data_IF_319196003629
#
_entry.id   IF_319196003629
#
_cell.length_a   1.000
_cell.length_b   1.000
_cell.length_c   1.000
_cell.angle_alpha   90.00
_cell.angle_beta   90.00
_cell.angle_gamma   90.00
#
_symmetry.space_group_name_H-M   'P 1'
#
loop_
_entity.id
_entity.type
_entity.pdbx_description
1 polymer ?
#
# COMPACT_ATOMS: atom_id res chain seq x y z
N UNK A 1 -2.53 -2.15 3.88
CA UNK A 1 -2.72 -3.08 3.18
C UNK A 1 -4.09 -2.77 2.73
N UNK A 2 -4.42 -3.30 0.83
CA UNK A 2 -5.60 -3.98 0.46
C UNK A 2 -6.54 -4.81 0.59
N UNK A 3 -7.58 -4.60 0.45
CA UNK A 3 -8.44 -6.10 1.40
C UNK A 3 -7.80 -7.38 0.52
N UNK A 4 -7.26 -7.04 -0.66
CA UNK A 4 -6.37 -8.33 -1.22
C UNK A 4 -5.44 -9.57 -0.95
N UNK A 5 -4.91 -8.50 -0.30
CA UNK A 5 -3.48 -9.00 0.97
C UNK A 5 -3.71 -9.48 2.19
N UNK A 6 -4.99 -9.37 2.92
CA UNK A 6 -5.33 -9.83 4.17
C UNK A 6 -6.32 -10.98 4.46
N UNK A 7 -7.01 -11.38 3.19
CA UNK A 7 -7.79 -12.86 2.99
C UNK A 7 -7.01 -13.86 2.37
N UNK A 8 -6.37 -14.71 3.10
CA UNK A 8 -5.87 -15.80 2.06
C UNK A 8 -6.92 -16.74 1.50
N UNK A 9 -8.16 -16.56 1.86
CA UNK A 9 -8.89 -18.19 1.13
C UNK A 9 -10.34 -18.25 0.86
N UNK A 10 -10.91 -16.70 -0.03
CA UNK A 10 -11.93 -17.11 -0.52
C UNK A 10 -12.38 -15.94 -1.38
N UNK A 11 -11.73 -14.74 -1.76
CA UNK A 11 -11.60 -14.10 -2.28
C UNK A 11 -11.55 -14.12 -3.79
N UNK A 12 -12.60 -13.77 -4.78
CA UNK A 12 -12.81 -13.85 -6.41
C UNK A 12 -11.41 -12.72 -6.93
N UNK A 13 -10.53 -13.37 -7.58
CA UNK A 13 -10.04 -12.77 -8.84
C UNK A 13 -10.12 -11.12 -8.47
N UNK A 14 -11.41 -11.88 -9.40
CA UNK A 14 -12.03 -10.28 -9.56
C UNK A 14 -12.06 -9.20 -8.70
N UNK A 15 -12.17 -9.58 -7.45
CA UNK A 15 -11.77 -8.51 -5.99
C UNK A 15 -10.93 -8.15 -6.37
N UNK A 16 -9.56 -8.63 -6.29
CA UNK A 16 -8.16 -8.54 -6.59
C UNK A 16 -7.85 -7.65 -7.66
N UNK A 17 -8.38 -7.53 -8.49
CA UNK A 17 -8.32 -6.24 -9.90
C UNK A 17 -8.82 -5.14 -9.44
N UNK A 18 -9.90 -4.99 -8.90
CA UNK A 18 -10.92 -3.77 -8.39
C UNK A 18 -9.63 -3.26 -7.55
N UNK A 19 -9.05 -3.44 -6.58
CA UNK A 19 -8.70 -2.88 -5.21
C UNK A 19 -6.92 -2.76 -5.77
N UNK A 20 -6.54 -1.36 -6.50
CA UNK A 20 -5.43 -0.99 -6.66
C UNK A 20 -4.60 0.12 -5.70
N UNK A 21 -3.14 -0.90 -5.91
CA UNK A 21 -2.39 0.06 -4.53
C UNK A 21 -1.69 1.63 -4.84
N UNK A 22 -0.96 2.21 -4.17
CA UNK A 22 -0.61 3.44 -4.88
C UNK A 22 0.70 3.27 -6.00
N UNK A 23 1.47 2.00 -5.57
CA UNK A 23 2.24 1.68 -6.36
C UNK A 23 1.64 0.88 -7.23
N UNK A 24 0.57 0.69 -7.70
CA UNK A 24 -0.20 -0.40 -8.90
C UNK A 24 -0.84 0.71 -9.49
N UNK A 25 -0.53 1.97 -9.72
CA UNK A 25 -1.06 2.61 -10.42
C UNK A 25 -2.81 3.42 -9.66
N UNK A 26 -3.11 2.90 -8.46
CA UNK A 26 -4.35 3.60 -7.97
C UNK A 26 -4.53 4.84 -8.47
N UNK A 27 -5.54 5.90 -8.90
CA UNK A 27 -6.06 6.74 -9.58
C UNK A 27 -5.16 7.60 -10.99
N UNK A 28 -3.82 7.23 -10.99
CA UNK A 28 -3.29 7.75 -12.21
C UNK A 28 -3.08 6.88 -13.48
N UNK A 29 -3.43 5.52 -12.71
CA UNK A 29 -3.04 4.38 -13.94
C UNK A 29 -4.34 3.79 -13.79
N UNK A 30 -5.73 3.73 -13.98
CA UNK A 30 -6.72 2.78 -14.06
C UNK A 30 -6.56 1.64 -15.09
N UNK A 31 -7.15 0.45 -14.59
CA UNK A 31 -7.61 -0.90 -15.02
C UNK A 31 -9.11 -0.78 -15.41
N UNK A 32 -9.58 -1.28 -16.43
CA UNK A 32 -10.54 -2.04 -16.52
C UNK A 32 -11.87 -2.13 -15.85
N UNK A 33 -11.45 -2.42 -14.51
CA UNK A 33 -12.48 -2.81 -13.03
C UNK A 33 -11.83 -2.00 -11.91
N UNK A 34 -11.64 -0.23 -12.45
CA UNK A 34 -11.19 0.61 -11.33
C UNK A 34 -12.50 1.25 -10.82
N UNK A 35 -12.85 0.95 -9.30
CA UNK A 35 -13.43 1.46 -8.62
C UNK A 35 -13.11 2.59 -7.72
N UNK A 36 -12.04 2.38 -7.35
CA UNK A 36 -11.05 3.34 -6.33
C UNK A 36 -11.23 5.01 -6.46
N UNK A 37 -11.95 6.13 -6.03
CA UNK A 37 -12.38 7.53 -6.43
C UNK A 37 -11.18 7.94 -5.80
N UNK A 38 -10.57 9.33 -6.03
CA UNK A 38 -9.43 9.98 -5.71
C UNK A 38 -9.09 10.42 -4.37
N UNK A 39 -10.07 10.75 -3.43
CA UNK A 39 -10.82 10.79 -2.43
C UNK A 39 -9.48 9.33 -1.71
N UNK A 40 -9.97 7.83 -1.89
CA UNK A 40 -9.68 7.01 -1.52
C UNK A 40 -7.97 6.51 -2.04
N UNK A 41 -7.62 7.02 -3.39
CA UNK A 41 -6.14 6.82 -3.56
C UNK A 41 -5.77 8.01 -2.97
N UNK A 42 -5.30 9.13 -2.75
CA UNK A 42 -5.08 10.46 -1.63
C UNK A 42 -5.37 9.53 -0.17
N UNK A 43 -5.90 9.21 0.60
CA UNK A 43 -6.14 8.27 1.76
C UNK A 43 -5.46 7.28 1.97
N UNK A 44 -5.03 6.34 0.43
CA UNK A 44 -4.02 5.13 0.52
C UNK A 44 -2.42 6.11 0.40
N UNK A 45 -2.60 7.06 0.39
CA UNK A 45 -1.62 7.75 -0.03
C UNK A 45 -0.58 8.58 1.61
N UNK A 46 -1.67 9.09 2.62
CA UNK A 46 -1.57 9.21 3.57
C UNK A 46 -0.97 8.07 4.58
N UNK A 47 -1.63 6.79 4.19
CA UNK A 47 -1.12 5.61 5.15
C UNK A 47 -0.09 5.71 4.63
N UNK A 48 0.66 5.43 2.94
CA UNK A 48 1.95 5.24 2.81
C UNK A 48 3.17 6.28 3.53
N UNK A 49 2.58 7.32 3.32
CA UNK A 49 3.61 8.36 3.90
C UNK A 49 4.03 8.59 5.34
N UNK A 50 2.66 8.22 6.38
CA UNK A 50 2.84 7.82 7.65
C UNK A 50 3.77 6.36 7.88
N UNK A 51 3.45 5.47 7.70
CA UNK A 51 4.08 4.27 7.01
C UNK A 51 5.83 4.21 7.08
N UNK A 52 5.62 4.84 5.95
CA UNK A 52 7.50 5.36 5.19
C UNK A 52 7.77 6.17 6.82
N UNK A 53 7.09 7.07 7.63
CA UNK A 53 7.56 7.91 8.81
C UNK A 53 7.08 6.83 10.13
N UNK A 54 7.03 5.76 9.67
CA UNK A 54 8.14 4.23 11.05
C UNK A 54 5.97 4.73 11.57
N UNK A 55 5.25 4.66 11.49
CA UNK A 55 4.12 4.23 11.64
C UNK A 55 3.38 4.67 12.59
N UNK A 56 3.84 5.98 13.37
CA UNK A 56 3.81 6.56 14.58
C UNK A 56 2.73 6.78 14.57
N UNK A 57 1.95 6.96 16.42
CA UNK A 57 1.05 7.20 16.50
C UNK A 57 0.71 8.74 16.79
N UNK A 58 1.89 9.34 17.09
CA UNK A 58 2.16 10.58 17.41
C UNK A 58 2.70 11.53 16.22
N UNK A 59 3.11 10.71 15.12
CA UNK A 59 3.98 10.90 14.09
C UNK A 59 2.43 12.31 13.50
N UNK A 60 2.83 14.07 13.05
CA UNK A 60 2.00 14.82 12.80
C UNK A 60 2.05 14.83 11.14
N UNK A 61 0.99 14.54 10.46
CA UNK A 61 1.27 14.79 8.96
C UNK A 61 -0.27 15.90 8.57
N UNK A 62 -0.32 16.05 7.07
CA UNK A 62 -0.97 17.03 6.43
C UNK A 62 -1.92 15.10 5.90
N UNK A 63 -2.94 15.70 6.15
CA UNK A 63 -3.96 14.35 5.22
C UNK A 63 -4.30 14.78 3.85
N UNK A 64 -4.97 13.84 3.17
CA UNK A 64 -5.95 14.23 1.80
C UNK A 64 -6.39 15.65 1.51
N UNK A 65 -6.73 16.23 2.72
CA UNK A 65 -8.22 17.22 2.77
C UNK A 65 -7.40 18.25 3.06
N UNK A 66 -6.19 18.26 3.54
CA UNK A 66 -5.34 19.47 3.87
C UNK A 66 -5.48 19.42 5.24
N UNK A 67 -5.75 18.72 6.48
CA UNK A 67 -6.26 19.09 7.71
C UNK A 67 -4.83 18.64 8.29
N UNK A 68 -4.51 18.69 9.79
CA UNK A 68 -3.01 18.29 10.25
C UNK A 68 -3.95 17.46 11.12
N UNK A 69 -3.14 15.91 10.92
CA UNK A 69 -3.66 14.95 11.62
C UNK A 69 -2.38 14.03 12.38
N UNK A 70 -2.18 13.25 13.71
CA UNK A 70 -1.90 12.27 14.08
C UNK A 70 -1.59 11.40 13.39
N UNK A 71 -0.49 10.48 13.28
CA UNK A 71 -0.52 9.31 12.61
C UNK A 71 -1.75 8.19 13.42
N UNK A 72 -1.93 8.23 14.68
CA UNK A 72 -3.32 7.64 15.14
C UNK A 72 -4.40 7.87 14.72
N UNK A 73 -4.62 9.15 14.36
CA UNK A 73 -6.31 9.55 13.74
C UNK A 73 -6.23 9.48 11.84
N UNK A 74 -5.58 9.15 10.98
CA UNK A 74 -5.60 8.04 10.08
C UNK A 74 -6.25 7.03 9.95
N UNK A 75 -7.38 6.80 9.57
CA UNK A 75 -8.04 5.33 9.77
C UNK A 75 -7.23 4.40 8.99
N UNK A 76 -7.31 3.12 9.32
CA UNK A 76 -7.00 2.00 8.56
C UNK A 76 -8.10 0.85 8.72
N UNK A 77 -9.12 0.92 8.07
CA UNK A 77 -10.00 -0.17 8.58
C UNK A 77 -10.77 -0.25 9.60
N UNK A 78 -10.96 1.16 9.75
CA UNK A 78 -12.02 1.26 11.14
C UNK A 78 -10.96 1.19 12.16
N UNK A 79 -9.75 1.32 12.06
CA UNK A 79 -8.50 1.31 13.59
C UNK A 79 -7.26 2.26 12.86
N UNK A 80 -6.80 2.62 14.54
CA UNK A 80 -5.42 3.21 14.22
C UNK A 80 -4.85 3.53 13.31
N UNK A 81 -4.44 3.87 12.13
CA UNK A 81 -3.51 3.38 11.31
C UNK A 81 -1.86 3.77 11.77
N UNK A 82 -1.71 4.96 12.49
CA UNK A 82 -0.69 4.50 13.67
C UNK A 82 -0.55 4.29 14.74
N UNK A 83 0.12 3.38 15.40
CA UNK A 83 0.00 2.85 16.44
C UNK A 83 1.55 2.57 16.77
N UNK A 84 2.97 2.75 16.91
CA UNK A 84 3.98 2.42 17.28
C UNK A 84 4.33 3.79 18.17
N UNK A 85 5.17 3.87 19.07
CA UNK A 85 5.82 4.88 19.91
C UNK A 85 7.33 4.92 19.29
N UNK A 86 7.75 3.55 18.56
CA UNK A 86 9.01 3.68 18.05
C UNK A 86 9.53 3.29 16.78
N UNK A 87 10.25 3.42 15.73
CA UNK A 87 9.35 3.11 14.28
C UNK A 87 10.18 1.44 14.56
N UNK A 88 11.37 1.05 15.19
CA UNK A 88 11.52 -0.24 15.58
C UNK A 88 10.30 -1.34 16.24
N UNK A 89 9.46 -0.60 16.42
CA UNK A 89 8.42 -1.79 16.93
C UNK A 89 7.73 -1.71 15.34
N UNK A 90 7.84 -1.42 14.51
CA UNK A 90 7.38 -1.29 13.19
C UNK A 90 8.11 -2.26 12.26
N UNK A 91 7.51 -3.36 11.76
CA UNK A 91 7.68 -3.96 10.41
C UNK A 91 7.40 -3.39 9.19
N UNK A 92 7.70 -2.98 7.81
CA UNK A 92 7.43 -2.25 7.20
C UNK A 92 7.37 -3.81 5.83
N UNK A 93 6.32 -3.72 5.03
CA UNK A 93 6.78 -4.80 4.12
C UNK A 93 5.57 -4.61 3.12
N UNK A 94 6.15 -5.43 1.73
CA UNK A 94 5.05 -5.69 0.73
C UNK A 94 4.75 -6.65 -0.28
N UNK A 95 5.67 -7.81 0.09
CA UNK A 95 5.49 -9.40 0.00
C UNK A 95 6.03 -9.96 1.23
N UNK A 96 5.43 -10.84 1.53
CA UNK A 96 5.61 -11.95 2.19
C UNK A 96 5.32 -14.25 1.88
N UNK A 97 5.86 -14.71 2.13
CA UNK A 97 5.55 -15.70 1.94
C UNK A 97 3.95 -16.36 2.23
N UNK A 98 3.00 -15.94 2.82
CA UNK A 98 1.85 -15.75 2.80
C UNK A 98 1.09 -14.49 2.14
N UNK A 99 -0.03 -15.01 1.52
CA UNK A 99 -0.30 -14.40 0.10
C UNK A 99 0.18 -14.32 -1.07
N UNK A 100 0.04 -13.90 -1.69
CA UNK A 100 0.28 -13.39 -3.32
C UNK A 100 1.55 -12.40 -3.43
N UNK A 101 2.38 -12.97 -4.20
CA UNK A 101 3.83 -11.92 -4.28
C UNK A 101 4.02 -10.95 -5.04
N UNK A 102 4.34 -9.82 -4.39
CA UNK A 102 4.20 -8.65 -4.71
C UNK A 102 4.12 -8.38 -6.24
N UNK A 103 5.16 -9.41 -7.36
CA UNK A 103 4.63 -9.27 -8.39
C UNK A 103 3.49 -10.23 -8.95
N UNK A 104 2.84 -11.03 -8.16
CA UNK A 104 1.37 -11.45 -8.69
C UNK A 104 0.55 -10.48 -8.39
N UNK A 105 0.47 -9.81 -7.81
CA UNK A 105 0.04 -8.86 -7.14
C UNK A 105 -0.50 -7.61 -8.41
N UNK A 106 1.08 -7.01 -8.81
CA UNK A 106 1.06 -6.20 -9.59
C UNK A 106 0.54 -6.52 -11.00
N UNK A 107 0.91 -7.93 -11.20
CA UNK A 107 0.17 -8.34 -12.41
C UNK A 107 -1.23 -8.36 -12.76
N UNK A 108 -2.10 -8.58 -11.87
CA UNK A 108 -3.29 -8.70 -10.94
C UNK A 108 -4.18 -7.10 -11.07
N UNK A 109 -3.34 -6.21 -10.74
CA UNK A 109 -3.97 -4.79 -10.58
C UNK A 109 -3.23 -3.74 -11.90
N UNK A 110 -2.31 -4.18 -12.78
CA UNK A 110 -1.76 -3.24 -13.45
C UNK A 110 -2.45 -3.09 -14.42
N UNK A 111 -3.33 -1.69 -15.04
CA UNK A 111 -3.70 -1.86 -16.16
C UNK A 111 -3.15 -2.67 -17.36
N UNK A 112 -3.88 -3.01 -18.57
CA UNK A 112 -3.65 -3.89 -19.41
C UNK A 112 -2.76 -3.27 -20.21
N UNK A 113 -2.55 -1.68 -20.69
CA UNK A 113 -1.81 -0.92 -21.25
C UNK A 113 -0.47 -0.98 -20.42
N UNK A 114 -0.19 -1.30 -19.44
CA UNK A 114 1.00 -0.87 -18.41
C UNK A 114 1.87 -2.53 -19.07
N UNK A 115 3.36 -2.17 -19.53
CA UNK A 115 3.87 -2.58 -20.33
C UNK A 115 4.53 -3.53 -19.06
N UNK A 116 5.64 -4.02 -19.80
CA UNK A 116 6.72 -4.98 -18.76
C UNK A 116 7.66 -3.86 -17.87
N UNK A 117 7.88 -3.11 -19.07
CA UNK A 117 9.17 -2.25 -18.55
C UNK A 117 8.39 -1.37 -16.99
N UNK A 118 6.99 -0.88 -17.31
CA UNK A 118 6.38 -0.38 -16.13
C UNK A 118 5.59 -0.83 -15.28
N UNK A 119 6.11 -2.60 -15.01
CA UNK A 119 5.46 -3.92 -13.87
C UNK A 119 6.67 -3.61 -13.40
N UNK A 120 7.87 -3.61 -13.76
CA UNK A 120 9.51 -4.18 -13.12
C UNK A 120 9.31 -2.30 -12.31
N UNK A 121 9.36 -1.42 -12.99
CA UNK A 121 9.26 -0.33 -11.83
C UNK A 121 8.57 0.03 -10.86
N UNK A 122 7.15 -0.60 -11.55
CA UNK A 122 6.29 -0.72 -10.24
C UNK A 122 6.45 -1.55 -9.03
N UNK A 123 7.26 -2.55 -9.23
CA UNK A 123 7.84 -3.31 -8.44
C UNK A 123 8.86 -2.59 -7.38
N UNK A 124 9.61 -1.55 -8.16
CA UNK A 124 10.38 -0.96 -7.11
C UNK A 124 10.23 0.03 -6.87
N UNK A 125 8.93 0.72 -7.20
CA UNK A 125 8.58 1.80 -6.31
C UNK A 125 7.67 1.23 -4.97
N UNK A 126 6.76 0.50 -5.53
CA UNK A 126 6.43 -0.79 -3.99
C UNK A 126 7.45 -1.01 -3.10
N UNK A 127 8.65 -1.57 -3.69
CA UNK A 127 9.78 -1.86 -2.53
C UNK A 127 10.10 -0.37 -1.69
N UNK A 128 9.93 0.59 -2.79
CA UNK A 128 11.06 1.70 -2.35
C UNK A 128 10.26 2.47 -0.65
N UNK A 129 9.01 2.28 -1.27
CA UNK A 129 8.52 2.83 0.20
C UNK A 129 8.55 2.06 1.62
N UNK A 130 9.12 0.70 1.34
CA UNK A 130 9.44 -0.06 2.47
C UNK A 130 11.05 0.54 2.67
N UNK A 131 11.81 -0.27 1.79
CA UNK A 131 12.88 -0.23 1.74
C UNK A 131 14.04 1.44 2.34
N UNK A 132 12.81 2.78 2.15
CA UNK A 132 13.33 4.07 2.31
C UNK A 132 12.40 4.52 3.67
N UNK A 133 11.82 3.72 3.95
CA UNK A 133 11.07 4.40 5.13
C UNK A 133 12.05 3.79 6.65
N UNK A 134 11.22 4.80 8.05
CA UNK A 134 12.28 4.98 9.09
C UNK A 134 12.04 3.41 9.93
N UNK A 135 11.25 2.40 9.59
CA UNK A 135 10.60 1.26 9.88
C UNK A 135 11.45 0.14 9.83
N UNK A 136 11.48 -1.11 10.23
CA UNK A 136 12.22 -2.23 9.89
C UNK A 136 11.82 -2.65 8.57
N UNK A 137 12.96 -2.67 7.36
CA UNK A 137 12.13 -3.18 6.46
C UNK A 137 12.75 -4.60 6.30
N UNK A 138 11.45 -5.24 5.55
CA UNK A 138 11.09 -6.73 5.39
C UNK A 138 10.82 -7.04 3.98
N UNK A 139 11.37 -7.94 3.69
CA UNK A 139 10.92 -8.41 2.51
C UNK A 139 11.09 -10.03 1.51
N UNK A 140 10.64 -10.44 1.32
CA UNK A 140 10.25 -11.82 1.12
C UNK A 140 10.98 -12.05 -0.25
N UNK A 141 12.30 -13.33 0.10
CA UNK A 141 13.32 -13.43 -0.72
C UNK A 141 12.45 -13.57 -2.39
N UNK A 142 13.22 -13.26 -3.00
CA UNK A 142 12.75 -12.98 -4.50
C UNK A 142 13.29 -14.57 -4.87
N UNK A 143 12.24 -15.15 -5.74
CA UNK A 143 12.40 -15.89 -7.31
C UNK A 143 12.03 -15.24 -8.11
#
# INVERSE_FOLDING_TARGET
>A
MTPCAAAARSIPAMRCVKTRGLASGAGVLPNELATLNDDQVHHLADLTRLGMAGNLADFILIDKDGAVKKGSEIDYNGAPGGYAADPTEVVNYVSKHDNQTLWDMITYKAAQQADLNTRVRMQAVSLATVMLGQGIAFDQPGF
#
